data_IF_217008201115
#
_entry.id   IF_217008201115
#
_cell.length_a   1.000
_cell.length_b   1.000
_cell.length_c   1.000
_cell.angle_alpha   90.00
_cell.angle_beta   90.00
_cell.angle_gamma   90.00
#
_symmetry.space_group_name_H-M   'P 1'
#
loop_
_entity.id
_entity.type
_entity.pdbx_description
1 polymer ?
#
# COMPACT_ATOMS: atom_id res chain seq x y z
N UNK A 1 20.98 1.21 -25.46
CA UNK A 1 21.05 -0.51 -26.00
C UNK A 1 21.62 -1.10 -26.58
N UNK A 2 20.84 -2.32 -26.59
CA UNK A 2 21.96 -3.62 -26.70
C UNK A 2 21.74 -4.23 -28.29
N UNK A 3 22.01 -4.57 -28.75
CA UNK A 3 22.04 -5.67 -30.50
C UNK A 3 22.98 -6.68 -31.01
N UNK A 4 22.68 -7.51 -31.39
CA UNK A 4 23.13 -8.42 -32.48
C UNK A 4 24.03 -7.49 -33.78
N UNK A 5 23.08 -6.48 -33.81
CA UNK A 5 23.03 -6.00 -35.23
C UNK A 5 24.83 -5.29 -35.39
N UNK A 6 24.97 -4.57 -36.69
CA UNK A 6 25.65 -3.62 -36.86
C UNK A 6 26.02 -2.68 -36.40
N UNK A 7 27.61 -1.89 -35.96
CA UNK A 7 27.65 -0.34 -35.66
C UNK A 7 26.64 0.70 -36.52
N UNK A 8 26.85 0.54 -37.65
CA UNK A 8 26.26 1.41 -38.12
C UNK A 8 24.47 1.56 -38.65
N UNK A 9 24.24 0.24 -38.26
CA UNK A 9 22.56 0.07 -38.15
C UNK A 9 21.96 0.35 -36.83
N UNK A 10 22.78 -0.18 -36.10
CA UNK A 10 22.38 0.21 -34.60
C UNK A 10 22.02 1.74 -33.48
N UNK A 11 23.62 2.32 -34.68
CA UNK A 11 23.64 3.96 -34.22
C UNK A 11 22.95 4.24 -35.16
N UNK A 12 22.26 4.43 -36.47
CA UNK A 12 21.47 4.72 -37.05
C UNK A 12 20.24 5.04 -35.93
N UNK A 13 19.79 3.71 -35.81
CA UNK A 13 18.61 3.66 -34.85
C UNK A 13 18.43 3.98 -33.99
N UNK A 14 18.87 4.15 -32.93
CA UNK A 14 19.63 4.22 -31.77
C UNK A 14 19.73 6.26 -31.76
N UNK A 15 20.57 6.44 -32.45
CA UNK A 15 19.62 8.19 -33.14
C UNK A 15 18.53 8.93 -33.37
N UNK A 16 17.77 8.13 -34.47
CA UNK A 16 16.62 8.28 -35.05
C UNK A 16 15.52 8.32 -33.35
N UNK A 17 16.12 7.15 -32.67
CA UNK A 17 14.83 6.47 -31.16
C UNK A 17 15.69 7.89 -30.14
N UNK A 18 16.37 8.64 -30.55
CA UNK A 18 17.01 9.60 -29.37
C UNK A 18 17.40 8.89 -28.16
N UNK A 19 18.18 7.64 -27.87
CA UNK A 19 18.78 6.27 -27.14
C UNK A 19 20.36 7.51 -27.24
N UNK A 20 20.55 7.30 -28.78
CA UNK A 20 22.14 8.45 -28.75
C UNK A 20 21.83 9.66 -28.39
N UNK A 21 22.84 10.01 -27.35
CA UNK A 21 22.67 11.83 -27.47
C UNK A 21 24.25 12.24 -27.93
N UNK A 22 24.41 13.54 -27.65
CA UNK A 22 25.64 13.83 -27.93
C UNK A 22 26.51 13.78 -26.93
N UNK A 23 27.74 13.07 -26.72
CA UNK A 23 28.65 12.04 -25.90
C UNK A 23 28.14 11.06 -25.64
N UNK A 24 27.09 10.04 -25.93
CA UNK A 24 27.05 8.88 -26.07
C UNK A 24 28.34 7.79 -26.50
N UNK A 25 28.57 6.61 -25.97
CA UNK A 25 29.74 5.87 -26.40
C UNK A 25 28.52 4.73 -27.13
N UNK A 26 29.36 4.60 -28.70
CA UNK A 26 29.36 3.35 -29.10
C UNK A 26 30.19 1.99 -28.88
N UNK A 27 29.79 0.73 -28.73
CA UNK A 27 30.53 -0.48 -28.38
C UNK A 27 30.35 -1.62 -29.05
N UNK A 28 31.38 -2.60 -29.56
CA UNK A 28 30.69 -3.47 -30.18
C UNK A 28 31.10 -4.61 -28.72
N UNK A 29 30.84 -5.33 -28.42
CA UNK A 29 30.65 -6.50 -27.74
C UNK A 29 32.01 -7.20 -27.54
N UNK A 30 32.62 -7.62 -28.66
CA UNK A 30 34.35 -8.06 -28.50
C UNK A 30 35.27 -6.98 -27.58
N UNK A 31 34.83 -5.68 -27.84
CA UNK A 31 35.28 -4.99 -26.69
C UNK A 31 34.87 -4.78 -25.29
N UNK A 32 33.96 -4.59 -25.43
CA UNK A 32 33.03 -4.84 -23.88
C UNK A 32 33.63 -6.23 -23.29
N UNK A 33 33.76 -6.94 -23.72
CA UNK A 33 34.27 -8.13 -23.11
C UNK A 33 35.82 -8.41 -22.53
N UNK A 34 36.52 -7.17 -23.21
CA UNK A 34 38.08 -6.84 -22.68
C UNK A 34 37.91 -5.79 -21.38
N UNK A 35 36.60 -5.22 -20.92
CA UNK A 35 37.19 -4.37 -19.97
C UNK A 35 36.98 -4.80 -18.76
N UNK A 36 37.59 -4.44 -17.87
CA UNK A 36 37.72 -4.06 -16.26
C UNK A 36 36.47 -3.91 -16.02
N UNK A 37 36.46 -4.54 -14.13
CA UNK A 37 35.29 -4.04 -14.37
C UNK A 37 34.87 -2.16 -13.59
N UNK A 38 36.31 -2.01 -13.37
CA UNK A 38 35.86 -0.32 -13.09
C UNK A 38 36.21 0.20 -14.53
N UNK A 39 36.25 -0.06 -15.43
CA UNK A 39 36.34 0.51 -17.12
C UNK A 39 34.80 0.50 -17.44
N UNK A 40 33.98 -0.75 -16.79
CA UNK A 40 32.65 -1.33 -17.36
C UNK A 40 31.79 -0.01 -16.44
N UNK A 41 32.03 0.36 -15.03
CA UNK A 41 31.51 1.32 -14.55
C UNK A 41 31.44 2.61 -15.20
N UNK A 42 32.54 3.37 -15.57
CA UNK A 42 33.12 4.50 -16.02
C UNK A 42 32.11 4.38 -17.27
N UNK A 43 31.84 3.08 -18.22
CA UNK A 43 31.16 3.52 -19.61
C UNK A 43 29.80 3.22 -19.61
N UNK A 44 29.23 2.78 -18.14
CA UNK A 44 27.82 1.98 -18.50
C UNK A 44 27.15 3.25 -18.78
N UNK A 45 27.18 4.70 -18.30
CA UNK A 45 25.77 5.53 -18.91
C UNK A 45 25.90 5.84 -20.34
N UNK A 46 24.35 5.37 -20.60
CA UNK A 46 23.79 5.96 -21.86
C UNK A 46 24.93 5.42 -22.85
N UNK A 47 24.80 4.02 -23.22
CA UNK A 47 25.33 2.94 -24.50
C UNK A 47 24.73 2.43 -25.19
N UNK A 48 25.30 2.33 -26.26
CA UNK A 48 24.70 1.30 -27.86
C UNK A 48 26.16 0.31 -27.62
N UNK A 49 25.65 -0.68 -27.37
CA UNK A 49 26.11 -2.04 -27.57
C UNK A 49 25.79 -3.15 -28.62
N UNK A 50 26.76 -3.00 -29.42
CA UNK A 50 26.75 -3.36 -30.70
C UNK A 50 27.01 -5.02 -30.96
N UNK A 51 27.01 -6.00 -32.25
CA UNK A 51 27.24 -7.04 -32.02
C UNK A 51 27.75 -7.76 -30.90
N UNK A 52 26.37 -7.51 -29.62
CA UNK A 52 26.59 -8.56 -28.96
C UNK A 52 26.21 -10.00 -28.73
N UNK A 53 26.72 -10.82 -28.19
CA UNK A 53 26.44 -12.11 -28.10
C UNK A 53 25.25 -12.16 -26.67
N UNK A 54 24.46 -13.19 -26.39
CA UNK A 54 23.60 -13.59 -25.10
C UNK A 54 24.06 -13.51 -23.90
N UNK A 55 25.52 -13.80 -23.97
CA UNK A 55 26.32 -13.43 -22.40
C UNK A 55 26.96 -12.11 -22.57
N UNK A 56 27.04 -11.81 -23.86
CA UNK A 56 27.75 -10.05 -23.47
C UNK A 56 26.33 -9.04 -22.58
N UNK A 57 25.06 -9.73 -22.86
CA UNK A 57 23.45 -9.07 -22.51
C UNK A 57 23.70 -9.68 -21.18
N UNK A 58 23.89 -10.58 -20.66
CA UNK A 58 23.70 -11.01 -19.70
C UNK A 58 24.15 -10.71 -19.01
N UNK A 59 25.77 -10.23 -19.20
CA UNK A 59 27.25 -9.76 -18.16
C UNK A 59 26.90 -7.86 -18.23
N UNK A 60 26.15 -7.36 -18.80
CA UNK A 60 25.52 -6.31 -18.96
C UNK A 60 24.26 -5.84 -17.74
N UNK A 61 23.47 -6.38 -18.11
CA UNK A 61 22.55 -6.86 -16.70
C UNK A 61 22.80 -6.64 -15.57
N UNK A 62 23.79 -7.92 -15.11
CA UNK A 62 24.22 -8.14 -14.03
C UNK A 62 24.83 -7.33 -13.53
N UNK A 63 26.29 -6.23 -14.08
CA UNK A 63 26.49 -5.58 -13.33
C UNK A 63 25.97 -4.42 -13.40
N UNK A 64 24.77 -3.71 -13.51
CA UNK A 64 23.96 -2.93 -13.63
C UNK A 64 22.90 -3.59 -12.01
N UNK A 65 22.78 -4.70 -12.50
CA UNK A 65 21.97 -4.90 -11.05
C UNK A 65 23.18 -5.12 -10.05
N UNK A 66 24.35 -5.21 -10.07
CA UNK A 66 25.11 -5.10 -8.87
C UNK A 66 26.13 -3.76 -8.46
N UNK A 67 25.25 -2.71 -9.86
CA UNK A 67 25.35 -1.22 -9.13
C UNK A 67 24.54 -0.75 -7.63
N UNK A 68 23.69 -1.53 -7.78
CA UNK A 68 22.25 -1.35 -7.16
C UNK A 68 21.20 -0.18 -8.16
N UNK A 69 21.13 -0.72 -9.49
CA UNK A 69 20.46 0.29 -10.04
C UNK A 69 19.15 -1.23 -10.51
N UNK A 70 17.74 -0.60 -10.45
CA UNK A 70 16.89 -1.42 -10.94
C UNK A 70 16.94 -1.71 -12.18
N UNK A 71 16.91 -2.37 -13.06
CA UNK A 71 17.12 -3.02 -14.29
C UNK A 71 15.84 -3.65 -14.67
N UNK A 72 15.47 -2.59 -15.99
CA UNK A 72 14.25 -3.64 -16.87
C UNK A 72 15.01 -4.02 -17.93
N UNK A 73 14.70 -5.47 -18.60
CA UNK A 73 15.03 -5.60 -19.95
C UNK A 73 13.88 -5.97 -20.84
N UNK A 74 14.05 -5.62 -22.04
CA UNK A 74 12.87 -5.87 -23.20
C UNK A 74 13.48 -6.83 -24.56
N UNK A 75 13.35 -7.77 -24.71
CA UNK A 75 13.37 -8.62 -25.57
C UNK A 75 12.81 -9.67 -26.42
N UNK A 76 13.32 -9.72 -27.69
CA UNK A 76 12.10 -10.38 -28.46
C UNK A 76 12.99 -11.82 -28.94
N UNK A 77 13.60 -12.41 -28.52
CA UNK A 77 14.16 -13.44 -28.87
C UNK A 77 14.80 -14.53 -27.67
N UNK A 78 15.22 -15.52 -27.86
CA UNK A 78 15.79 -16.71 -27.23
C UNK A 78 17.12 -16.19 -26.39
N UNK A 79 18.24 -15.49 -27.74
CA UNK A 79 19.00 -14.78 -27.79
C UNK A 79 18.90 -13.68 -26.08
N UNK A 80 17.84 -13.13 -26.13
CA UNK A 80 17.84 -12.21 -24.58
C UNK A 80 17.43 -13.09 -23.44
N UNK A 81 16.92 -14.38 -23.43
CA UNK A 81 16.89 -15.45 -22.42
C UNK A 81 17.09 -15.25 -21.53
N UNK A 82 18.83 -15.21 -21.19
CA UNK A 82 19.86 -15.01 -20.05
C UNK A 82 19.84 -13.47 -19.48
N UNK A 83 19.52 -12.79 -20.14
CA UNK A 83 19.21 -11.47 -19.58
C UNK A 83 17.48 -11.04 -18.72
N UNK A 84 16.72 -11.67 -19.39
CA UNK A 84 15.31 -11.69 -19.21
C UNK A 84 15.54 -12.33 -17.49
N UNK A 85 16.06 -13.31 -17.49
CA UNK A 85 16.09 -13.99 -16.30
C UNK A 85 16.78 -13.38 -15.43
N UNK A 86 18.04 -12.53 -15.23
CA UNK A 86 18.65 -11.87 -14.40
C UNK A 86 18.26 -10.64 -14.12
N UNK A 87 17.28 -9.59 -14.93
CA UNK A 87 17.11 -8.64 -14.86
C UNK A 87 15.93 -8.64 -14.10
N UNK A 88 15.89 -7.52 -12.83
CA UNK A 88 14.39 -7.15 -11.76
C UNK A 88 13.18 -7.46 -12.29
N UNK A 89 12.89 -7.06 -14.09
CA UNK A 89 11.81 -6.91 -14.83
C UNK A 89 12.43 -7.23 -16.03
N UNK A 90 11.91 -8.27 -16.34
CA UNK A 90 11.95 -8.99 -17.68
C UNK A 90 10.49 -8.95 -18.21
N UNK A 91 10.71 -8.57 -19.43
CA UNK A 91 9.05 -8.66 -20.65
C UNK A 91 10.03 -8.80 -21.90
N UNK A 92 9.25 -10.10 -21.97
CA UNK A 92 9.50 -10.19 -23.70
C UNK A 92 8.23 -9.59 -24.86
N UNK A 93 9.01 -9.14 -25.55
CA UNK A 93 8.12 -8.06 -26.89
C UNK A 93 6.75 -8.87 -27.32
N UNK A 94 7.50 -10.58 -27.58
CA UNK A 94 6.63 -11.76 -28.36
C UNK A 94 5.12 -11.79 -27.62
N UNK A 95 5.14 -11.90 -26.16
CA UNK A 95 3.80 -11.69 -24.96
C UNK A 95 3.28 -10.35 -25.22
N UNK A 96 3.75 -9.24 -25.31
CA UNK A 96 3.33 -7.89 -25.37
C UNK A 96 2.68 -7.43 -26.89
N UNK A 97 3.28 -7.89 -28.32
CA UNK A 97 2.40 -8.16 -29.12
C UNK A 97 1.41 -8.98 -28.89
N UNK A 98 1.20 -9.78 -28.90
CA UNK A 98 -0.37 -10.56 -28.39
C UNK A 98 -1.07 -9.61 -27.33
N UNK A 99 -0.65 -9.25 -27.05
CA UNK A 99 -1.40 -7.92 -25.24
C UNK A 99 -1.56 -7.34 -26.04
N UNK A 100 -0.63 -6.44 -27.31
CA UNK A 100 -1.31 -5.24 -27.75
C UNK A 100 -2.01 -5.63 -29.29
N UNK A 101 -1.78 -6.47 -29.74
CA UNK A 101 -2.68 -7.05 -30.70
C UNK A 101 -4.49 -7.72 -29.82
N UNK A 102 -4.39 -8.04 -29.33
CA UNK A 102 -5.96 -8.04 -28.48
C UNK A 102 -6.55 -7.08 -28.19
N UNK A 103 -6.08 -5.70 -28.16
CA UNK A 103 -6.78 -4.88 -27.73
C UNK A 103 -7.07 -3.83 -29.18
N UNK A 104 -8.04 -3.21 -29.37
CA UNK A 104 -8.73 -2.91 -30.58
C UNK A 104 -7.84 -1.88 -31.66
N UNK A 105 -7.94 -1.92 -32.74
CA UNK A 105 -7.50 -0.90 -34.03
C UNK A 105 -6.18 -0.43 -33.55
N UNK A 106 -6.60 0.81 -32.09
CA UNK A 106 -5.59 2.05 -31.66
C UNK A 106 -5.51 2.01 -30.46
N UNK A 107 -5.11 0.95 -30.46
CA UNK A 107 -4.08 0.42 -29.09
C UNK A 107 -2.95 0.73 -28.99
N UNK A 108 -2.29 1.16 -27.49
CA UNK A 108 -0.65 1.52 -27.45
C UNK A 108 -0.08 0.77 -28.07
N UNK A 109 1.11 1.51 -29.03
CA UNK A 109 2.32 1.05 -29.24
C UNK A 109 3.37 -0.08 -28.20
N UNK A 110 3.49 -1.34 -28.23
CA UNK A 110 4.50 -1.95 -27.52
C UNK A 110 5.02 -0.88 -26.69
N UNK A 111 5.83 0.10 -27.20
CA UNK A 111 7.28 1.15 -25.97
C UNK A 111 5.97 1.57 -25.59
N UNK A 112 4.70 2.33 -25.89
CA UNK A 112 3.75 2.91 -24.97
C UNK A 112 2.95 2.39 -24.02
N UNK A 113 2.93 0.73 -24.09
CA UNK A 113 2.90 0.25 -23.01
C UNK A 113 3.60 0.42 -22.03
N UNK A 114 4.80 -0.08 -22.25
CA UNK A 114 6.02 0.38 -20.68
C UNK A 114 5.52 1.65 -20.29
N UNK A 115 5.64 2.56 -20.73
CA UNK A 115 5.56 4.08 -19.79
C UNK A 115 4.10 3.45 -19.07
N UNK A 116 2.75 3.34 -20.17
CA UNK A 116 1.71 3.52 -18.94
C UNK A 116 1.94 1.91 -17.96
N UNK A 117 2.82 1.48 -18.09
CA UNK A 117 2.90 0.54 -16.61
C UNK A 117 3.77 0.98 -15.62
N UNK A 118 4.74 1.77 -16.27
CA UNK A 118 5.62 2.44 -15.37
C UNK A 118 4.70 3.38 -14.52
N UNK A 119 3.87 4.13 -15.57
CA UNK A 119 3.08 5.05 -14.65
C UNK A 119 2.20 4.36 -13.79
N UNK A 120 1.68 3.35 -13.75
CA UNK A 120 0.91 2.51 -12.93
C UNK A 120 1.41 1.92 -12.53
N UNK A 121 2.85 1.41 -11.82
CA UNK A 121 3.48 0.91 -11.03
C UNK A 121 4.09 2.17 -10.04
N UNK A 122 4.08 3.23 -10.29
CA UNK A 122 4.36 4.09 -9.52
C UNK A 122 3.41 4.68 -8.75
N UNK A 123 1.91 4.34 -9.70
CA UNK A 123 1.10 5.38 -8.88
C UNK A 123 0.67 4.57 -7.72
N UNK A 124 0.66 2.85 -7.95
CA UNK A 124 0.77 1.57 -7.27
C UNK A 124 1.53 1.90 -5.74
N UNK A 125 2.95 2.34 -6.15
CA UNK A 125 3.76 2.71 -4.94
C UNK A 125 3.09 3.70 -4.13
N UNK A 126 3.15 4.82 -4.54
CA UNK A 126 2.28 5.99 -4.07
C UNK A 126 1.30 5.70 -3.53
N UNK A 127 0.24 5.27 -3.68
CA UNK A 127 -0.74 4.02 -3.10
C UNK A 127 -0.78 4.00 -2.05
N UNK A 128 0.44 2.98 -2.10
CA UNK A 128 0.97 1.98 -1.02
C UNK A 128 1.67 2.65 -0.03
N UNK A 129 2.41 4.18 0.02
CA UNK A 129 3.37 4.54 0.65
C UNK A 129 1.87 5.21 1.58
N UNK A 130 1.16 5.97 1.10
CA UNK A 130 0.13 7.00 2.10
C UNK A 130 -1.26 5.74 2.59
N UNK A 131 -1.70 4.64 2.14
CA UNK A 131 -2.08 3.83 2.66
C UNK A 131 -1.43 3.02 4.08
N UNK A 132 -0.07 2.55 3.96
CA UNK A 132 0.75 2.35 5.01
C UNK A 132 1.13 3.50 6.59
N UNK A 133 0.68 4.99 5.97
CA UNK A 133 1.06 5.59 6.59
C UNK A 133 -0.44 6.06 7.52
N UNK A 134 -1.38 5.96 6.70
CA UNK A 134 -3.05 6.12 7.81
C UNK A 134 -3.11 4.80 8.47
N UNK A 135 -2.82 3.33 8.20
CA UNK A 135 -2.94 2.46 8.68
C UNK A 135 -1.91 1.86 9.76
N UNK A 136 -0.78 2.60 9.85
CA UNK A 136 0.21 2.58 10.74
C UNK A 136 -0.16 3.47 11.85
N UNK A 137 -0.26 4.53 11.37
CA UNK A 137 -0.69 5.96 12.59
C UNK A 137 -1.54 4.77 13.47
N UNK A 138 -2.95 4.81 12.92
CA UNK A 138 -4.43 3.82 13.24
C UNK A 138 -3.81 2.76 14.29
N UNK A 139 -2.79 1.69 14.03
CA UNK A 139 -2.44 0.44 14.64
C UNK A 139 -1.94 0.90 15.66
N UNK A 140 -0.80 1.96 15.67
CA UNK A 140 0.94 2.29 16.76
C UNK A 140 -1.14 2.98 18.01
N UNK A 141 -1.99 4.35 17.68
CA UNK A 141 -2.58 4.62 18.51
C UNK A 141 -3.57 3.62 19.27
N UNK A 142 -4.22 2.45 18.75
CA UNK A 142 -4.64 1.60 19.27
C UNK A 142 -4.22 0.68 20.01
N UNK A 143 -2.93 0.01 19.40
CA UNK A 143 -2.13 -0.69 20.90
C UNK A 143 -1.76 0.37 21.83
N UNK A 144 -1.38 1.51 21.66
CA UNK A 144 -1.22 2.29 23.09
C UNK A 144 -1.68 2.66 23.81
N UNK A 145 -3.20 3.07 23.57
CA UNK A 145 -4.53 3.44 24.26
C UNK A 145 -5.12 2.34 24.86
N UNK A 146 -4.51 1.17 24.28
CA UNK A 146 -4.94 0.37 24.65
C UNK A 146 -4.58 -0.53 25.91
N UNK A 147 -3.46 -0.61 25.35
CA UNK A 147 -2.19 -0.74 26.61
C UNK A 147 -2.08 0.29 27.77
N UNK A 148 -2.34 1.25 27.96
CA UNK A 148 -2.39 2.63 28.74
C UNK A 148 -3.80 2.65 29.50
N UNK A 149 -4.60 2.35 28.60
CA UNK A 149 -6.62 2.01 29.69
C UNK A 149 -5.97 0.77 30.73
N UNK A 150 -5.69 -0.04 29.64
CA UNK A 150 -5.41 -1.77 30.72
C UNK A 150 -4.46 -1.46 31.69
N UNK A 151 -3.53 -0.31 32.32
CA UNK A 151 -2.90 -0.35 33.38
C UNK A 151 -3.28 0.61 34.05
N UNK A 152 -3.98 1.47 33.97
CA UNK A 152 -4.97 2.07 34.74
C UNK A 152 -6.34 1.93 35.03
N UNK A 153 -7.14 1.12 34.25
CA UNK A 153 -8.38 0.53 34.57
C UNK A 153 -8.65 -0.99 35.04
N UNK A 154 -8.68 -1.36 35.51
CA UNK A 154 -9.14 -2.85 35.67
C UNK A 154 -10.50 -3.52 35.11
N UNK A 155 -11.50 -2.26 34.78
CA UNK A 155 -12.18 -2.96 34.43
C UNK A 155 -12.18 -2.40 32.37
N UNK A 156 -12.34 -3.01 32.00
CA UNK A 156 -12.73 -2.72 30.43
C UNK A 156 -12.49 -3.59 29.26
N UNK A 157 -12.72 -4.47 29.34
CA UNK A 157 -13.23 -5.36 27.48
C UNK A 157 -13.70 -4.44 26.55
N UNK A 158 -14.44 -3.42 26.84
CA UNK A 158 -14.97 -2.61 25.68
C UNK A 158 -14.08 -1.88 24.76
N UNK A 159 -12.80 -1.62 25.80
CA UNK A 159 -11.82 -0.51 25.20
C UNK A 159 -10.94 -1.15 23.84
N UNK A 160 -10.81 -2.49 24.28
CA UNK A 160 -9.90 -3.53 23.46
C UNK A 160 -11.03 -4.48 22.60
N UNK A 161 -12.52 -4.03 22.40
CA UNK A 161 -13.18 -4.84 21.60
C UNK A 161 -13.60 -3.15 20.39
N UNK A 162 -13.25 -1.91 21.08
CA UNK A 162 -13.98 -0.67 20.51
C UNK A 162 -12.21 -0.74 19.06
N UNK A 163 -11.28 -1.17 19.67
CA UNK A 163 -10.45 -0.52 18.66
C UNK A 163 -9.96 -2.12 17.30
N UNK A 164 -10.11 -3.37 17.72
CA UNK A 164 -10.66 -4.41 16.72
C UNK A 164 -11.16 -4.07 15.98
N UNK A 165 -12.67 -3.61 15.94
CA UNK A 165 -13.72 -3.18 15.30
C UNK A 165 -13.54 -2.12 14.31
N UNK A 166 -12.79 -1.04 14.74
CA UNK A 166 -12.40 0.26 13.53
C UNK A 166 -11.18 -0.25 12.84
N UNK A 167 -9.90 -0.46 13.31
CA UNK A 167 -8.86 -1.21 12.67
C UNK A 167 -9.28 -2.04 11.31
N UNK A 168 -10.21 -2.73 11.41
CA UNK A 168 -10.38 -3.45 10.35
C UNK A 168 -11.65 -3.26 9.20
N UNK A 169 -12.11 -2.11 9.75
CA UNK A 169 -13.46 -1.81 8.78
C UNK A 169 -12.52 -0.53 7.79
N UNK A 170 -11.92 0.28 8.44
CA UNK A 170 -11.14 1.29 7.62
C UNK A 170 -9.94 1.29 6.98
N UNK A 171 -9.33 0.05 7.29
CA UNK A 171 -8.68 0.05 6.43
C UNK A 171 -8.61 -0.10 4.97
N UNK A 172 -10.17 -0.99 4.49
CA UNK A 172 -10.73 -1.27 3.06
C UNK A 172 -11.30 -0.44 2.14
N UNK A 173 -11.87 1.07 2.83
CA UNK A 173 -12.24 2.25 2.09
C UNK A 173 -10.89 3.02 1.99
N UNK A 174 -9.58 2.64 2.53
CA UNK A 174 -8.45 3.50 2.14
C UNK A 174 -8.00 2.95 0.95
N UNK A 175 -7.77 1.54 0.73
CA UNK A 175 -7.08 1.09 -0.08
C UNK A 175 -7.67 1.22 -1.53
N UNK A 176 -9.04 1.55 -1.18
CA UNK A 176 -9.48 1.94 -2.92
C UNK A 176 -9.19 3.31 -3.27
N UNK A 177 -9.10 4.34 -2.12
CA UNK A 177 -9.26 5.45 -2.50
C UNK A 177 -7.38 5.94 -2.69
N UNK A 178 -6.81 5.13 -2.48
CA UNK A 178 -5.13 5.37 -2.80
C UNK A 178 -4.92 5.54 -4.05
N UNK A 179 -5.81 5.07 -5.02
CA UNK A 179 -5.71 5.13 -6.84
C UNK A 179 -6.07 6.75 -7.13
N UNK A 180 -4.96 7.78 -6.25
CA UNK A 180 -5.15 8.43 -7.13
C UNK A 180 -4.54 8.70 -8.88
N UNK A 181 -4.89 9.62 -9.42
CA UNK A 181 -4.63 9.90 -11.02
C UNK A 181 -3.25 10.14 -11.26
N UNK A 182 -2.34 8.98 -12.34
CA UNK A 182 -0.82 9.55 -13.12
C UNK A 182 -0.76 10.60 -12.67
N UNK A 183 0.10 11.72 -11.57
CA UNK A 183 0.86 12.59 -12.05
C UNK A 183 2.21 12.12 -12.61
N UNK A 184 1.96 12.58 -14.20
CA UNK A 184 3.42 12.58 -14.94
C UNK A 184 4.56 12.96 -14.68
N UNK A 185 5.40 12.62 -13.43
CA UNK A 185 6.06 13.48 -13.22
C UNK A 185 7.75 12.23 -13.40
N UNK A 186 7.57 12.26 -14.50
CA UNK A 186 8.78 11.80 -14.89
C UNK A 186 10.42 11.74 -14.21
N UNK A 187 10.60 11.94 -13.23
CA UNK A 187 11.78 12.06 -11.89
C UNK A 187 12.04 10.67 -11.72
N UNK A 188 13.18 10.32 -12.03
CA UNK A 188 14.22 8.60 -11.76
C UNK A 188 13.68 8.87 -9.89
N UNK A 189 12.88 7.54 -10.08
CA UNK A 189 13.13 7.69 -8.23
C UNK A 189 14.09 7.48 -7.49
N UNK A 190 15.01 7.82 -6.61
CA UNK A 190 16.23 7.08 -6.03
C UNK A 190 15.48 6.23 -5.20
N UNK A 191 16.21 5.11 -4.69
CA UNK A 191 15.83 3.85 -4.01
C UNK A 191 15.52 4.41 -2.74
N UNK A 192 15.03 5.15 -2.67
CA UNK A 192 14.46 5.05 -0.92
C UNK A 192 13.44 4.27 -0.52
N UNK A 193 13.70 3.89 0.67
CA UNK A 193 13.32 2.64 1.19
C UNK A 193 11.12 3.33 1.60
N UNK A 194 10.39 2.46 1.42
CA UNK A 194 9.22 2.26 1.25
C UNK A 194 8.61 3.49 2.34
N UNK A 195 9.32 3.48 3.35
CA UNK A 195 9.69 4.49 4.42
C UNK A 195 10.40 5.24 4.94
N UNK A 196 10.07 6.75 4.29
CA UNK A 196 11.07 7.54 4.73
C UNK A 196 11.09 8.36 5.60
N UNK A 197 11.78 8.71 6.22
CA UNK A 197 12.40 9.37 7.17
C UNK A 197 11.20 10.71 7.46
N UNK A 198 10.57 11.14 6.47
CA UNK A 198 9.25 12.07 6.40
C UNK A 198 7.87 11.32 6.55
N UNK A 199 8.40 9.61 6.40
CA UNK A 199 6.45 9.36 6.61
C UNK A 199 6.67 9.55 8.18
N UNK A 200 7.99 8.90 8.99
CA UNK A 200 8.63 8.54 10.39
C UNK A 200 7.62 10.11 11.50
N UNK A 201 7.97 11.34 11.13
CA UNK A 201 7.54 12.12 11.24
C UNK A 201 6.05 12.39 11.25
N UNK A 202 5.50 12.14 10.12
CA UNK A 202 3.89 12.47 9.99
C UNK A 202 3.28 11.28 11.12
N UNK A 203 4.07 10.14 10.91
CA UNK A 203 3.38 9.12 11.58
C UNK A 203 3.45 9.21 13.04
N UNK A 204 4.25 9.68 13.56
CA UNK A 204 4.74 9.75 14.88
C UNK A 204 3.74 11.35 15.22
N UNK A 205 3.64 12.18 14.84
CA UNK A 205 2.86 13.53 15.25
C UNK A 205 1.23 12.67 15.21
N UNK A 206 0.96 12.26 14.20
CA UNK A 206 -0.48 11.85 13.84
C UNK A 206 -1.20 11.20 15.19
N UNK A 207 -0.10 9.83 15.05
CA UNK A 207 -0.64 8.94 16.34
C UNK A 207 -0.47 9.75 17.82
N UNK A 208 0.64 10.39 18.10
CA UNK A 208 0.53 11.33 19.20
C UNK A 208 -0.35 12.20 19.39
N UNK A 209 -1.26 13.21 18.57
CA UNK A 209 -2.47 13.80 18.52
C UNK A 209 -3.41 12.48 18.86
N UNK A 210 -3.62 11.70 18.23
CA UNK A 210 -4.87 10.91 18.17
C UNK A 210 -4.55 10.29 19.93
N UNK A 211 -3.54 9.78 20.35
CA UNK A 211 -3.51 9.71 21.43
C UNK A 211 -3.65 10.52 22.72
N UNK A 212 -2.88 11.43 22.67
CA UNK A 212 -3.08 12.48 23.57
C UNK A 212 -5.22 12.70 23.72
N UNK A 213 -5.33 13.20 22.40
CA UNK A 213 -7.02 13.19 22.86
C UNK A 213 -8.24 11.95 23.08
N UNK A 214 -7.54 11.04 23.21
CA UNK A 214 -8.44 9.87 23.29
C UNK A 214 -8.27 9.93 24.95
N UNK A 215 -6.89 9.69 25.21
CA UNK A 215 -6.79 9.45 26.74
C UNK A 215 -7.17 10.74 27.78
N UNK A 216 -7.18 11.93 27.02
CA UNK A 216 -8.06 13.20 27.56
C UNK A 216 -9.99 12.93 27.96
N UNK A 217 -10.12 12.79 26.81
CA UNK A 217 -11.33 12.39 26.48
C UNK A 217 -12.18 11.06 27.66
N UNK A 218 -10.76 10.21 27.50
CA UNK A 218 -11.17 8.66 28.42
C UNK A 218 -11.05 9.36 30.18
N UNK A 219 -9.97 9.84 30.42
CA UNK A 219 -10.02 10.57 32.38
C UNK A 219 -10.67 12.00 32.36
N UNK A 220 -10.89 12.46 31.67
CA UNK A 220 -11.39 14.38 31.74
C UNK A 220 -12.70 13.98 31.24
N UNK A 221 -13.35 12.92 30.49
CA UNK A 221 -14.83 13.18 29.97
C UNK A 221 -15.62 14.03 30.33
N UNK A 222 -16.03 12.81 31.55
CA UNK A 222 -17.43 13.63 32.54
C UNK A 222 -17.11 15.19 32.68
N UNK A 223 -15.94 15.69 33.00
CA UNK A 223 -15.86 16.68 33.89
C UNK A 223 -15.50 18.01 32.78
N UNK A 224 -15.24 17.39 31.55
CA UNK A 224 -15.20 18.21 30.57
C UNK A 224 -16.63 18.34 29.38
N UNK A 225 -17.25 17.74 30.02
CA UNK A 225 -18.87 17.49 29.66
C UNK A 225 -19.50 18.35 30.87
N UNK A 226 -18.80 18.70 31.89
CA UNK A 226 -19.84 19.12 32.92
C UNK A 226 -21.24 17.97 33.66
N UNK A 227 -20.85 16.69 33.52
CA UNK A 227 -21.73 16.09 33.92
C UNK A 227 -21.38 15.28 35.39
N UNK A 228 -22.35 15.02 36.37
CA UNK A 228 -22.05 14.47 37.42
C UNK A 228 -21.89 12.74 37.04
N UNK A 229 -20.83 11.84 37.96
CA UNK A 229 -20.75 10.47 37.82
C UNK A 229 -21.79 9.91 38.06
N UNK A 230 -22.51 9.56 37.68
CA UNK A 230 -24.06 8.61 37.45
C UNK A 230 -23.92 7.41 36.17
N UNK A 231 -24.78 6.17 36.84
CA UNK A 231 -24.57 5.42 35.75
C UNK A 231 -24.96 5.54 34.33
N UNK A 232 -25.88 6.67 34.13
CA UNK A 232 -26.36 7.32 32.69
C UNK A 232 -25.38 7.75 32.18
N UNK A 233 -24.67 8.48 32.92
CA UNK A 233 -23.75 9.56 31.88
C UNK A 233 -22.40 9.08 31.95
N UNK A 234 -22.44 7.68 32.64
CA UNK A 234 -21.12 6.51 32.43
C UNK A 234 -21.34 5.89 31.12
N UNK A 235 -22.08 5.76 30.11
CA UNK A 235 -22.48 5.51 28.97
C UNK A 235 -22.07 6.26 28.31
N UNK A 236 -22.94 7.61 28.75
CA UNK A 236 -22.51 8.84 27.60
C UNK A 236 -20.81 9.18 27.84
N UNK A 237 -20.28 9.08 28.51
CA UNK A 237 -18.77 8.91 28.63
C UNK A 237 -18.17 7.95 27.73
N UNK A 238 -18.39 6.54 27.81
CA UNK A 238 -18.13 5.58 26.53
C UNK A 238 -18.67 5.58 25.73
N UNK A 239 -19.62 6.36 24.86
CA UNK A 239 -19.67 6.80 23.70
C UNK A 239 -19.21 7.89 22.93
N UNK A 240 -18.81 8.78 23.91
CA UNK A 240 -17.82 10.04 23.28
C UNK A 240 -16.60 9.87 23.16
N UNK A 241 -15.83 8.57 23.81
CA UNK A 241 -14.47 8.33 23.96
C UNK A 241 -14.43 7.08 22.95
N UNK A 242 -15.80 6.55 22.84
CA UNK A 242 -15.72 5.76 21.59
C UNK A 242 -15.65 6.53 19.93
N UNK A 243 -16.36 7.41 19.88
CA UNK A 243 -16.38 8.37 19.03
C UNK A 243 -15.41 9.13 18.54
N UNK A 244 -14.70 9.99 19.47
CA UNK A 244 -13.79 11.01 19.47
C UNK A 244 -12.75 10.20 18.08
N UNK A 245 -12.08 9.10 18.66
CA UNK A 245 -10.69 8.57 17.77
C UNK A 245 -11.37 8.58 16.59
N UNK A 246 -12.95 8.85 16.03
CA UNK A 246 -13.11 7.62 14.88
C UNK A 246 -13.27 8.79 13.67
N UNK A 247 -13.22 10.37 14.96
CA UNK A 247 -13.30 11.77 14.00
C UNK A 247 -11.79 12.22 13.91
N UNK A 248 -11.17 11.90 14.74
CA UNK A 248 -9.70 12.03 14.72
C UNK A 248 -9.33 10.82 13.36
N UNK A 249 -9.71 10.12 13.16
CA UNK A 249 -8.98 9.43 12.04
C UNK A 249 -9.69 9.62 10.22
N UNK A 250 -11.09 9.89 10.54
CA UNK A 250 -11.62 11.12 9.29
C UNK A 250 -10.29 12.01 9.11
N UNK A 251 -9.84 12.96 10.27
CA UNK A 251 -8.90 14.32 9.71
C UNK A 251 -7.81 13.29 9.36
N UNK A 252 -7.48 12.78 9.52
CA UNK A 252 -6.10 12.15 9.99
C UNK A 252 -6.03 11.21 7.83
N UNK A 253 -7.09 10.97 7.97
CA UNK A 253 -7.51 10.13 6.23
C UNK A 253 -6.97 11.34 5.43
N UNK A 254 -7.70 12.71 5.77
CA UNK A 254 -7.57 14.03 4.85
C UNK A 254 -6.10 14.61 4.77
N UNK A 255 -5.38 14.14 5.90
CA UNK A 255 -3.51 14.16 6.03
C UNK A 255 -3.08 13.38 4.78
N UNK A 256 -3.26 12.00 5.80
CA UNK A 256 -2.68 11.22 5.00
C UNK A 256 -2.86 11.09 3.21
N UNK A 257 -3.49 12.02 2.62
CA UNK A 257 -3.63 11.93 1.06
C UNK A 257 -2.42 12.33 0.34
N UNK A 258 -1.72 13.68 1.41
CA UNK A 258 -0.73 14.11 0.60
C UNK A 258 0.28 13.39 1.69
N UNK A 259 1.58 12.75 0.95
CA UNK A 259 2.92 12.68 1.45
C UNK A 259 3.68 14.13 1.63
N UNK A 260 3.45 15.02 0.63
CA UNK A 260 4.42 16.64 0.81
C UNK A 260 3.92 17.37 1.85
N UNK A 261 5.61 18.10 2.14
CA UNK A 261 5.22 18.47 3.83
C UNK A 261 4.91 19.85 3.15
N UNK A 262 4.20 20.10 2.98
CA UNK A 262 2.72 21.30 2.23
C UNK A 262 1.87 21.12 3.24
N UNK A 263 1.58 22.26 3.76
CA UNK A 263 0.34 22.60 4.70
C UNK A 263 -1.22 22.86 3.82
N UNK A 264 -1.46 23.33 2.68
CA UNK A 264 -2.52 23.11 1.67
C UNK A 264 -2.72 21.86 1.82
N UNK A 265 -3.55 20.88 3.05
CA UNK A 265 -4.54 19.62 2.92
C UNK A 265 -5.54 19.38 2.04
N UNK A 266 -6.16 20.39 1.30
CA UNK A 266 -7.27 21.17 0.64
C UNK A 266 -6.99 21.67 -0.79
N UNK A 267 -6.00 21.68 -0.82
CA UNK A 267 -5.69 21.78 -2.88
C UNK A 267 -5.76 20.40 -3.37
N UNK A 268 -6.90 20.68 -4.52
CA UNK A 268 -7.07 19.54 -5.33
C UNK A 268 -7.97 18.39 -4.73
N UNK A 269 -8.53 18.71 -3.96
CA UNK A 269 -9.31 17.83 -3.20
C UNK A 269 -10.74 17.75 -4.42
N UNK A 270 -11.49 18.52 -4.66
CA UNK A 270 -12.21 18.40 -5.63
C UNK A 270 -11.67 18.15 -7.28
N UNK A 271 -10.73 18.19 -7.13
CA UNK A 271 -10.01 17.76 -8.65
C UNK A 271 -10.42 16.43 -9.29
N UNK A 272 -10.89 15.26 -8.13
CA UNK A 272 -10.96 14.05 -8.08
C UNK A 272 -11.88 13.94 -7.33
N UNK A 273 -13.34 13.78 -8.46
CA UNK A 273 -14.40 13.52 -8.01
C UNK A 273 -14.93 11.94 -7.74
N UNK A 274 -14.06 11.08 -8.34
CA UNK A 274 -13.97 10.08 -7.51
C UNK A 274 -13.60 9.58 -5.97
N UNK A 275 -12.61 10.71 -5.63
CA UNK A 275 -12.00 10.54 -4.22
C UNK A 275 -13.34 11.02 -3.41
N UNK A 276 -13.65 12.21 -4.12
CA UNK A 276 -15.25 12.68 -3.03
C UNK A 276 -16.11 11.99 -2.77
N UNK A 277 -16.41 10.79 -3.89
CA UNK A 277 -18.09 10.64 -3.54
C UNK A 277 -17.15 9.21 -2.77
N UNK A 278 -15.86 8.36 -2.93
CA UNK A 278 -15.83 7.50 -2.02
C UNK A 278 -15.72 8.04 -0.82
N UNK A 279 -14.96 8.83 -0.21
CA UNK A 279 -15.01 9.48 0.69
C UNK A 279 -16.16 9.89 1.52
N UNK A 280 -17.20 10.29 0.73
CA UNK A 280 -18.23 10.51 1.10
C UNK A 280 -19.39 9.07 1.61
N UNK A 281 -19.35 8.01 0.68
CA UNK A 281 -20.10 6.73 1.02
C UNK A 281 -19.17 5.90 2.06
N UNK A 282 -18.09 5.98 2.38
CA UNK A 282 -17.11 5.60 3.08
C UNK A 282 -17.41 6.22 4.28
N UNK A 283 -17.43 7.22 4.61
CA UNK A 283 -17.92 7.85 5.95
C UNK A 283 -19.15 7.49 6.14
N UNK A 284 -20.00 7.78 5.32
CA UNK A 284 -21.69 7.36 5.69
C UNK A 284 -21.61 5.83 6.38
N UNK A 285 -21.21 4.78 5.27
CA UNK A 285 -20.93 3.61 5.98
C UNK A 285 -19.90 3.59 7.54
N UNK A 286 -19.19 4.05 7.73
CA UNK A 286 -18.38 4.41 8.75
C UNK A 286 -19.77 4.56 10.26
N UNK A 287 -20.51 5.47 10.14
CA UNK A 287 -21.53 6.02 10.40
C UNK A 287 -22.83 5.00 10.65
N UNK A 288 -23.30 4.23 9.60
CA UNK A 288 -24.11 3.49 10.13
C UNK A 288 -23.66 1.91 10.49
N UNK A 289 -22.44 1.92 10.35
CA UNK A 289 -22.33 0.51 10.70
C UNK A 289 -21.87 0.99 12.21
N UNK A 290 -21.45 1.82 12.53
CA UNK A 290 -21.12 2.48 13.82
C UNK A 290 -22.51 2.64 15.20
N UNK A 291 -23.27 3.23 14.11
CA UNK A 291 -25.32 3.20 14.86
C UNK A 291 -25.36 2.08 15.20
N UNK A 292 -25.24 0.89 14.40
CA UNK A 292 -25.77 -1.04 14.40
C UNK A 292 -24.86 -1.25 15.44
N UNK A 293 -23.55 -1.49 15.21
CA UNK A 293 -22.65 -2.08 16.38
C UNK A 293 -22.96 -1.54 18.26
N UNK A 294 -23.05 -0.05 17.97
CA UNK A 294 -23.18 0.23 19.33
C UNK A 294 -24.88 0.00 19.79
N UNK A 295 -25.82 0.07 19.15
CA UNK A 295 -27.28 -1.06 19.36
C UNK A 295 -27.29 -2.11 20.13
N UNK A 296 -26.27 -2.91 18.75
CA UNK A 296 -26.27 -4.38 19.47
C UNK A 296 -25.61 -4.98 20.51
N UNK A 297 -24.65 -4.04 21.26
CA UNK A 297 -23.63 -4.54 22.04
C UNK A 297 -23.53 -3.41 23.13
N UNK A 298 -25.08 -2.13 22.90
CA UNK A 298 -25.72 -1.52 24.66
C UNK A 298 -26.88 -2.69 24.98
N UNK A 299 -27.59 -3.53 24.14
CA UNK A 299 -28.34 -4.67 24.87
C UNK A 299 -27.06 -5.67 24.92
N UNK A 300 -26.77 -6.02 26.65
CA UNK A 300 -26.50 -7.27 26.93
C UNK A 300 -26.92 -8.57 26.10
N UNK A 301 -25.44 -8.74 25.78
CA UNK A 301 -25.91 -10.81 25.12
C UNK A 301 -25.73 -11.64 26.14
N UNK A 302 -26.63 -11.70 26.97
CA UNK A 302 -27.42 -13.09 27.78
C UNK A 302 -28.65 -13.67 27.20
N UNK A 303 -29.40 -12.79 26.15
CA UNK A 303 -30.96 -13.18 25.95
C UNK A 303 -31.14 -13.53 24.47
N UNK A 304 -29.72 -13.97 23.63
CA UNK A 304 -30.29 -14.40 22.53
C UNK A 304 -30.15 -15.93 22.61
N UNK A 305 -29.34 -16.76 24.03
CA UNK A 305 -29.61 -17.95 24.08
C UNK A 305 -30.14 -18.50 24.98
N UNK A 306 -30.96 -18.07 25.49
CA UNK A 306 -31.94 -18.18 26.59
C UNK A 306 -33.52 -18.33 26.02
N UNK A 307 -33.84 -17.55 24.75
CA UNK A 307 -35.23 -18.00 24.04
C UNK A 307 -35.36 -19.38 23.11
N UNK A 308 -34.82 -20.01 23.34
CA UNK A 308 -34.27 -21.59 22.46
C UNK A 308 -34.97 -22.48 22.48
N UNK A 309 -35.41 -22.84 24.29
CA UNK A 309 -35.23 -24.39 25.24
C UNK A 309 -36.02 -23.86 25.96
N UNK A 310 -37.22 -23.35 26.09
CA UNK A 310 -38.32 -23.86 27.21
C UNK A 310 -39.59 -24.21 26.65
N UNK A 311 -39.77 -25.26 25.34
CA UNK A 311 -41.04 -26.19 25.29
C UNK A 311 -40.81 -26.83 24.87
N UNK A 312 -41.05 -28.65 25.69
CA UNK A 312 -40.79 -29.53 24.93
C UNK A 312 -39.44 -30.47 24.81
N UNK A 313 -39.28 -31.61 25.75
CA UNK A 313 -40.19 -32.83 25.72
C UNK A 313 -39.33 -33.97 26.34
N UNK A 314 -40.48 -33.98 28.05
CA UNK A 314 -39.98 -35.41 28.41
C UNK A 314 -40.12 -36.21 27.69
N UNK A 315 -39.17 -37.57 27.22
CA UNK A 315 -39.15 -38.88 26.68
C UNK A 315 -37.36 -39.17 26.58
N UNK A 316 -36.87 -40.17 27.95
CA UNK A 316 -36.83 -41.03 27.44
C UNK A 316 -35.27 -41.57 25.95
N UNK A 317 -34.41 -41.93 26.65
CA UNK A 317 -33.12 -42.98 26.19
C UNK A 317 -31.95 -42.33 26.40
N UNK A 318 -31.45 -43.31 27.83
CA UNK A 318 -30.26 -44.56 27.60
C UNK A 318 -29.59 -44.58 26.26
N UNK A 319 -28.74 -44.45 26.44
CA UNK A 319 -27.48 -45.55 26.02
C UNK A 319 -26.07 -44.30 25.88
N UNK A 320 -25.64 -44.80 27.13
CA UNK A 320 -24.42 -45.83 27.41
C UNK A 320 -23.24 -45.66 26.32
N UNK A 321 -21.93 -44.60 26.57
CA UNK A 321 -20.79 -44.55 26.76
C UNK A 321 -19.87 -45.52 27.75
N UNK A 322 -19.24 -46.78 27.31
CA UNK A 322 -18.81 -47.85 27.38
C UNK A 322 -17.60 -48.16 26.47
N UNK A 323 -16.55 -47.50 26.30
CA UNK A 323 -14.99 -47.83 25.44
C UNK A 323 -14.47 -47.60 26.83
N UNK A 324 -13.87 -48.82 27.50
CA UNK A 324 -12.86 -49.24 28.69
C UNK A 324 -11.45 -49.22 27.72
N UNK A 325 -10.63 -48.58 28.14
CA UNK A 325 -8.80 -48.71 28.02
C UNK A 325 -8.58 -50.09 28.96
N UNK A 326 -8.31 -50.77 28.32
CA UNK A 326 -7.67 -51.78 29.39
C UNK A 326 -6.94 -51.56 30.57
N UNK A 327 -7.20 -52.49 31.73
CA UNK A 327 -6.49 -52.60 32.66
C UNK A 327 -7.22 -51.78 34.17
#
# INVERSE_FOLDING_TARGET
MCTGDNVLTARSIASQCGIFTAGGIVMEGPIFRKLNDAEMLNTLPRQVLTRSSPEDKRILVEKLCSLGEIVAVIGDGTNDGPALKIAHIGSSMVLRWQRCSRRRRHGPTIFSSIVKDIMCGRCVNDAVRKFLQFQLSTNVTAVVVTSVTAIVSSLETSVRRLYNCSGSTLSWTHSLLSRSLPILRLLPFSIESLTSSRHHKQLFLQSAYQIVVTLIFHFFGLQILGLEATSKNDSVEQTVVFNIPVFAQIFNYFNSRRLDCKLNIFEGLLKNHYFVVITLIGNFIRCVFRSFCFIHNGESIPNLMNRGTVSGEKRSRQMIYTLSPSL
#
